data_IF_125223697418
#
_entry.id   IF_125223697418
#
_cell.length_a   1.000
_cell.length_b   1.000
_cell.length_c   1.000
_cell.angle_alpha   90.00
_cell.angle_beta   90.00
_cell.angle_gamma   90.00
#
_symmetry.space_group_name_H-M   'P 1'
#
loop_
_entity.id
_entity.type
_entity.pdbx_description
1 polymer ?
#
# COMPACT_ATOMS: atom_id res chain seq x y z
N UNK A 1 0.25 10.31 1.06
CA UNK A 1 -0.39 10.10 0.73
C UNK A 1 -0.04 9.49 -0.99
N UNK A 2 -0.42 8.99 -1.35
CA UNK A 2 -0.36 8.31 -2.94
C UNK A 2 -0.70 9.09 -4.12
N UNK A 3 0.05 9.33 -4.95
CA UNK A 3 -0.85 9.86 -6.34
C UNK A 3 -0.38 9.36 -7.58
N UNK A 4 -1.14 9.62 -8.52
CA UNK A 4 -0.63 8.72 -9.78
C UNK A 4 0.76 8.89 -10.22
N UNK A 5 1.47 8.20 -10.34
CA UNK A 5 3.38 8.41 -10.84
C UNK A 5 4.02 8.04 -9.32
N UNK A 6 3.41 7.74 -8.83
CA UNK A 6 4.62 7.92 -7.71
C UNK A 6 5.14 6.17 -7.52
N UNK A 7 6.22 6.32 -7.54
CA UNK A 7 7.08 4.62 -7.13
C UNK A 7 7.20 4.37 -5.48
N UNK A 8 6.55 3.10 -5.86
CA UNK A 8 6.23 2.16 -4.74
C UNK A 8 7.29 1.50 -4.02
N UNK A 9 7.27 1.82 -2.98
CA UNK A 9 8.33 0.02 -2.57
C UNK A 9 7.22 -1.22 -2.22
N UNK A 10 7.80 -2.42 -2.54
CA UNK A 10 6.75 -3.77 -1.88
C UNK A 10 7.27 -4.54 -0.67
N UNK A 11 6.31 -4.82 0.05
CA UNK A 11 6.25 -5.51 1.46
C UNK A 11 5.91 -6.77 1.55
N UNK A 12 5.84 -7.97 0.49
CA UNK A 12 5.80 -8.77 0.12
C UNK A 12 7.02 -9.30 -0.44
N UNK A 13 6.42 -11.01 -0.75
CA UNK A 13 7.65 -11.83 -1.52
C UNK A 13 7.20 -12.51 -2.90
N UNK A 14 5.95 -11.44 -3.46
CA UNK A 14 6.11 -11.76 -5.10
C UNK A 14 7.11 -11.86 -5.61
N UNK A 15 7.92 -11.40 -5.84
CA UNK A 15 8.99 -11.06 -6.48
C UNK A 15 9.05 -10.12 -7.52
N UNK A 16 8.27 -9.25 -6.91
CA UNK A 16 8.26 -7.34 -7.67
C UNK A 16 9.14 -7.01 -6.71
N UNK A 17 9.90 -5.67 -7.13
CA UNK A 17 10.77 -4.63 -6.73
C UNK A 17 10.22 -3.30 -6.46
N UNK A 18 9.77 -3.21 -7.18
CA UNK A 18 9.26 -1.63 -7.54
C UNK A 18 7.71 -1.68 -8.45
N UNK A 19 6.76 -0.70 -7.90
CA UNK A 19 6.08 -0.29 -8.31
C UNK A 19 5.71 1.18 -8.71
N UNK A 20 4.70 1.39 -9.64
CA UNK A 20 4.41 2.56 -9.77
C UNK A 20 3.10 3.16 -10.39
N UNK A 21 2.36 3.99 -8.98
CA UNK A 21 0.74 3.78 -9.56
C UNK A 21 0.65 4.60 -10.38
N UNK A 22 -0.71 4.04 -11.14
CA UNK A 22 -1.49 4.64 -12.15
C UNK A 22 -2.68 5.26 -11.81
N UNK A 23 -2.99 4.36 -10.92
CA UNK A 23 -4.28 5.18 -10.86
C UNK A 23 -4.90 4.73 -9.17
N UNK A 24 -5.47 5.38 -8.34
CA UNK A 24 -6.37 5.17 -7.29
C UNK A 24 -7.59 4.77 -7.35
N UNK A 25 -8.18 3.44 -7.12
CA UNK A 25 -9.64 2.82 -7.28
C UNK A 25 -10.45 2.83 -5.56
N UNK A 26 -11.01 4.61 -5.66
CA UNK A 26 -11.67 4.81 -4.67
C UNK A 26 -13.05 4.73 -5.01
N UNK A 27 -14.29 4.24 -4.38
CA UNK A 27 -15.51 4.75 -4.57
C UNK A 27 -16.20 6.04 -3.89
N UNK A 28 -16.62 6.62 -4.88
CA UNK A 28 -17.83 7.64 -4.93
C UNK A 28 -16.46 9.11 -4.30
N UNK A 29 -16.03 9.83 -5.38
CA UNK A 29 -15.48 11.23 -5.02
C UNK A 29 -14.40 11.00 -5.66
N UNK A 30 -13.90 12.56 -6.05
CA UNK A 30 -12.65 12.98 -6.66
C UNK A 30 -11.55 12.72 -5.82
N UNK A 31 -11.21 11.90 -5.48
CA UNK A 31 -10.00 10.90 -4.23
C UNK A 31 -9.00 11.35 -5.87
N UNK A 32 -8.01 12.24 -5.85
CA UNK A 32 -6.33 12.36 -6.36
C UNK A 32 -5.40 11.72 -5.52
N UNK A 33 -5.59 11.24 -4.23
CA UNK A 33 -4.07 11.18 -3.64
C UNK A 33 -5.60 9.42 -2.45
N UNK A 34 -4.11 8.36 -2.75
CA UNK A 34 -4.55 7.29 -2.01
C UNK A 34 -3.69 7.15 0.28
N UNK A 35 -4.27 6.95 0.25
CA UNK A 35 -4.64 6.87 2.01
C UNK A 35 -4.10 5.03 2.31
N UNK A 36 -3.52 4.74 3.82
CA UNK A 36 -3.48 3.52 3.89
C UNK A 36 -5.00 2.82 3.57
N UNK A 37 -5.14 1.49 3.49
CA UNK A 37 -5.95 0.68 2.75
C UNK A 37 -6.66 1.23 1.96
N UNK A 38 -6.10 1.69 1.17
CA UNK A 38 -6.71 2.11 -0.54
C UNK A 38 -6.21 1.15 -1.52
N UNK A 39 -6.90 0.71 -2.32
CA UNK A 39 -6.44 -0.34 -3.62
C UNK A 39 -5.61 0.57 -4.62
N UNK A 40 -4.79 0.81 -4.97
CA UNK A 40 -4.36 1.01 -6.40
C UNK A 40 -4.17 0.18 -7.47
N UNK A 41 -4.62 0.98 -8.64
CA UNK A 41 -3.63 -0.39 -9.49
C UNK A 41 -2.33 0.38 -9.99
N UNK A 42 -1.23 -0.39 -10.18
CA UNK A 42 -0.14 -0.36 -10.33
C UNK A 42 0.21 -1.02 -11.59
N UNK A 43 1.78 -0.60 -11.74
CA UNK A 43 2.51 -1.31 -12.97
C UNK A 43 3.94 -1.65 -12.28
N UNK A 44 4.24 -2.93 -12.46
CA UNK A 44 5.52 -3.14 -12.02
C UNK A 44 6.48 -2.92 -12.84
N UNK A 45 7.88 -2.05 -12.15
CA UNK A 45 8.53 -1.42 -12.88
C UNK A 45 10.02 -2.28 -12.80
N UNK A 46 10.25 -2.84 -11.80
CA UNK A 46 11.45 -3.89 -11.42
C UNK A 46 11.11 -5.30 -11.06
N UNK A 47 11.02 -6.01 -11.29
CA UNK A 47 10.64 -7.46 -10.69
C UNK A 47 12.38 -8.07 -10.67
N UNK A 48 11.74 -9.35 -10.12
CA UNK A 48 13.33 -10.55 -9.77
C UNK A 48 13.05 -11.40 -10.74
N UNK A 49 13.81 -12.21 -11.72
CA UNK A 49 13.26 -12.70 -12.77
C UNK A 49 13.30 -14.14 -12.29
N UNK A 50 11.95 -15.31 -12.92
CA UNK A 50 11.90 -16.61 -12.80
C UNK A 50 10.75 -16.59 -11.75
N UNK A 51 10.51 -15.31 -10.96
CA UNK A 51 9.12 -14.91 -10.17
C UNK A 51 8.57 -14.77 -11.48
N UNK A 52 6.70 -15.36 -10.53
CA UNK A 52 5.62 -15.19 -10.94
C UNK A 52 4.99 -14.32 -11.89
N UNK A 53 5.49 -12.92 -11.14
CA UNK A 53 5.65 -11.86 -11.49
C UNK A 53 6.18 -11.15 -12.89
N UNK A 54 5.74 -10.43 -13.81
CA UNK A 54 7.07 -9.98 -14.56
C UNK A 54 6.94 -8.33 -14.71
N UNK A 55 7.79 -7.84 -15.22
CA UNK A 55 7.84 -6.67 -15.76
C UNK A 55 6.82 -5.92 -16.47
N UNK A 56 6.43 -5.14 -16.32
CA UNK A 56 4.78 -3.92 -16.75
C UNK A 56 3.68 -4.99 -17.14
N UNK A 57 3.94 -5.63 -15.94
CA UNK A 57 2.41 -6.17 -15.68
C UNK A 57 1.45 -5.49 -14.76
N UNK A 58 0.85 -4.73 -15.04
CA UNK A 58 -0.56 -4.62 -13.98
C UNK A 58 -1.41 -4.82 -12.97
N UNK A 59 -1.28 -5.05 -11.92
CA UNK A 59 -1.48 -5.23 -10.45
C UNK A 59 -2.37 -4.61 -9.12
N UNK A 60 -2.96 -4.90 -8.96
CA UNK A 60 -4.05 -3.99 -8.12
C UNK A 60 -3.38 -4.19 -6.86
N UNK A 61 -2.76 -3.27 -6.08
CA UNK A 61 -1.83 -3.79 -4.48
C UNK A 61 -2.81 -2.45 -3.34
N UNK A 62 -2.76 -3.16 -2.12
CA UNK A 62 -3.31 -2.30 -0.89
C UNK A 62 -2.25 -1.69 -0.45
N UNK A 63 -2.34 -0.55 -0.31
CA UNK A 63 -1.42 0.51 0.62
C UNK A 63 -1.54 0.09 2.24
N UNK A 64 -0.38 -0.41 2.34
CA UNK A 64 -0.28 -0.69 3.70
C UNK A 64 1.10 0.04 4.84
N UNK A 65 1.18 1.08 4.15
CA UNK A 65 2.21 2.21 5.07
C UNK A 65 2.20 3.37 3.72
N UNK A 66 2.13 4.87 4.75
CA UNK A 66 2.59 5.78 3.89
C UNK A 66 3.77 6.90 4.72
N UNK A 67 4.15 7.83 4.42
CA UNK A 67 5.23 8.52 5.00
C UNK A 67 4.38 9.12 5.85
N UNK A 68 3.04 9.62 5.00
CA UNK A 68 2.49 11.33 5.89
C UNK A 68 1.73 10.39 7.23
N UNK A 69 1.92 11.71 8.13
CA UNK A 69 0.80 11.38 9.65
C UNK A 69 -0.75 10.84 8.60
N UNK A 70 -1.69 10.13 9.10
CA UNK A 70 -2.58 9.80 9.16
C UNK A 70 -4.00 10.44 10.60
N UNK A 71 -4.65 10.79 10.60
CA UNK A 71 -5.21 11.39 12.13
C UNK A 71 -6.34 10.08 12.10
N UNK A 72 -6.27 9.36 13.46
CA UNK A 72 -6.88 8.36 14.00
C UNK A 72 -8.30 9.07 14.57
N UNK A 73 -9.06 8.14 14.89
CA UNK A 73 -10.29 8.86 15.11
C UNK A 73 -10.30 9.23 16.70
N UNK A 74 -9.31 9.16 17.56
CA UNK A 74 -9.00 9.94 18.54
C UNK A 74 -8.47 11.45 18.28
N UNK A 75 -8.59 11.99 17.02
CA UNK A 75 -7.93 13.06 16.64
C UNK A 75 -6.09 13.25 17.07
N UNK A 76 -5.71 12.06 17.14
CA UNK A 76 -4.34 12.19 17.12
C UNK A 76 -3.21 11.68 15.85
N UNK A 77 -2.66 12.52 15.52
CA UNK A 77 -2.01 12.26 14.31
C UNK A 77 -0.67 10.97 14.92
N UNK A 78 -0.81 9.85 14.04
CA UNK A 78 -0.02 8.92 13.97
C UNK A 78 0.86 8.34 12.46
N UNK A 79 2.16 9.08 13.03
CA UNK A 79 3.41 8.96 12.12
C UNK A 79 3.29 7.02 11.60
N UNK A 80 2.89 6.68 10.33
CA UNK A 80 3.35 5.74 10.24
C UNK A 80 5.07 5.20 10.07
N UNK A 81 5.67 4.76 10.61
CA UNK A 81 7.10 4.27 10.91
C UNK A 81 7.74 3.44 9.89
N UNK A 82 8.24 3.61 9.04
CA UNK A 82 8.71 3.44 7.92
C UNK A 82 9.60 2.15 7.91
N UNK A 83 9.68 1.59 8.98
CA UNK A 83 10.27 -0.06 9.37
C UNK A 83 9.45 -0.25 10.58
N UNK A 84 9.26 -2.12 10.88
CA UNK A 84 8.36 -2.25 11.71
C UNK A 84 6.65 -2.64 11.51
N UNK A 85 6.12 -1.66 11.84
CA UNK A 85 4.56 -1.91 12.33
C UNK A 85 3.62 -1.63 11.05
N UNK A 86 2.67 -2.37 10.46
CA UNK A 86 1.50 -2.08 9.64
C UNK A 86 0.14 -1.51 10.78
N UNK A 87 -0.26 -1.02 10.17
CA UNK A 87 -1.44 0.45 10.47
C UNK A 87 -2.79 -0.83 10.97
N UNK A 88 -3.23 -0.18 12.18
CA UNK A 88 -4.28 -1.44 12.77
C UNK A 88 -5.56 -1.05 11.75
N UNK A 89 -5.83 -0.25 10.88
CA UNK A 89 -6.56 0.10 10.19
C UNK A 89 -7.20 -0.86 9.66
N UNK A 90 -6.16 -1.36 8.97
CA UNK A 90 -6.50 -2.33 7.78
C UNK A 90 -7.19 -3.56 8.64
N UNK A 91 -7.19 -3.80 9.79
CA UNK A 91 -7.99 -4.61 10.95
C UNK A 91 -9.53 -4.35 10.30
N UNK A 92 -9.83 -2.84 10.33
CA UNK A 92 -11.30 -2.31 10.27
C UNK A 92 -11.42 -2.68 8.54
N UNK A 93 -10.63 -2.08 7.50
CA UNK A 93 -10.81 -2.37 5.92
C UNK A 93 -10.70 -4.20 5.87
N UNK A 94 -10.98 -5.15 6.54
CA UNK A 94 -11.24 -6.51 6.69
C UNK A 94 -10.12 -7.21 5.70
N UNK A 95 -8.69 -6.45 5.59
CA UNK A 95 -7.40 -7.01 5.39
C UNK A 95 -6.89 -8.04 6.70
N UNK A 96 -7.53 -8.68 7.18
CA UNK A 96 -7.45 -10.06 8.08
C UNK A 96 -5.95 -10.90 7.75
N UNK A 97 -6.21 -11.42 6.46
CA UNK A 97 -5.10 -11.91 6.18
C UNK A 97 -3.65 -11.01 6.07
N UNK A 98 -3.47 -10.14 5.76
CA UNK A 98 -2.14 -9.43 5.64
C UNK A 98 -1.99 -9.15 7.23
N UNK A 99 -2.97 -8.71 7.97
CA UNK A 99 -2.69 -8.06 9.12
C UNK A 99 -2.20 -9.39 10.43
N UNK A 100 -2.66 -10.76 9.73
CA UNK A 100 -2.06 -12.01 10.57
C UNK A 100 -0.79 -12.45 9.87
N UNK A 101 -0.17 -12.16 8.40
CA UNK A 101 0.98 -12.24 8.10
C UNK A 101 2.25 -11.03 8.79
N UNK A 102 1.82 -9.67 9.27
CA UNK A 102 2.92 -8.80 9.97
C UNK A 102 3.28 -8.87 10.67
N UNK A 103 4.73 -8.89 10.98
CA UNK A 103 5.39 -9.15 12.30
C UNK A 103 5.02 -8.05 13.99
N UNK A 104 4.50 -7.23 13.41
CA UNK A 104 4.00 -5.98 14.13
C UNK A 104 2.50 -5.17 13.92
N UNK A 105 2.07 -4.71 14.64
CA UNK A 105 0.47 -4.55 14.50
C UNK A 105 0.72 -2.89 15.56
N UNK A 106 0.51 -1.83 15.29
CA UNK A 106 0.61 -0.74 16.18
C UNK A 106 -0.55 0.18 15.76
#
# INVERSE_FOLDING_TARGET
>A
MIEPQTLLNIADNSGARKLMCIRVIGATGNHRYACIGDVIVTVIKDAIPQMPLERSEVIRVVIVRTCKEFECEDGNPKGTQVFGAFAEELRELNFTKIVSLAPEVL
#
